data_IF_115060341699
#
_entry.id   IF_115060341699
#
_cell.length_a   1.000
_cell.length_b   1.000
_cell.length_c   1.000
_cell.angle_alpha   90.00
_cell.angle_beta   90.00
_cell.angle_gamma   90.00
#
_symmetry.space_group_name_H-M   'P 1'
#
loop_
_entity.id
_entity.type
_entity.pdbx_description
1 polymer ?
#
# COMPACT_ATOMS: atom_id res chain seq x y z
N UNK A 1 7.26 10.01 -23.31
CA UNK A 1 8.82 9.85 -22.35
C UNK A 1 8.88 9.23 -21.76
N UNK A 2 9.12 8.05 -22.14
CA UNK A 2 9.08 6.74 -20.80
C UNK A 2 9.94 7.20 -19.62
N UNK A 3 9.62 8.10 -18.78
CA UNK A 3 10.19 8.39 -17.65
C UNK A 3 10.98 6.67 -16.79
N UNK A 4 12.61 7.56 -16.92
CA UNK A 4 13.44 6.22 -16.55
C UNK A 4 12.69 5.17 -15.00
N UNK A 5 12.37 4.18 -14.97
CA UNK A 5 11.18 3.82 -14.06
C UNK A 5 12.60 2.73 -13.38
N UNK A 6 13.45 2.62 -13.74
CA UNK A 6 14.68 1.97 -13.12
C UNK A 6 15.02 2.60 -11.76
N UNK A 7 15.00 3.93 -11.50
CA UNK A 7 15.21 4.37 -10.42
C UNK A 7 14.08 3.88 -9.33
N UNK A 8 12.65 3.79 -9.63
CA UNK A 8 11.72 3.34 -8.79
C UNK A 8 11.90 2.10 -8.41
N UNK A 9 12.25 0.91 -9.66
CA UNK A 9 12.42 -0.46 -8.94
C UNK A 9 13.52 -0.53 -7.95
N UNK A 10 14.66 0.31 -8.25
CA UNK A 10 15.69 0.43 -7.42
C UNK A 10 15.68 0.56 -6.03
N UNK A 11 14.70 1.64 -5.57
CA UNK A 11 14.18 2.18 -4.69
C UNK A 11 12.70 1.31 -3.61
N UNK A 12 12.30 0.09 -4.67
CA UNK A 12 11.41 -0.96 -4.05
C UNK A 12 12.07 -1.74 -3.59
N UNK A 13 13.11 -2.48 -4.53
CA UNK A 13 14.24 -3.28 -4.03
C UNK A 13 14.80 -2.61 -3.12
N UNK A 14 15.20 -1.95 -2.55
CA UNK A 14 16.30 -1.92 -1.49
C UNK A 14 15.48 -1.45 -0.63
N UNK A 15 14.19 -1.08 -0.43
CA UNK A 15 13.03 -0.90 0.75
C UNK A 15 12.78 -1.99 1.01
N UNK A 16 11.89 -2.83 0.79
CA UNK A 16 11.02 -4.06 0.46
C UNK A 16 12.18 -5.04 1.37
N UNK A 17 13.99 -5.03 0.75
CA UNK A 17 15.03 -6.23 1.65
C UNK A 17 14.77 -5.89 2.86
N UNK A 18 14.61 -4.24 3.31
CA UNK A 18 14.86 -4.11 4.72
C UNK A 18 13.31 -4.30 5.89
N UNK A 19 12.52 -4.03 4.90
CA UNK A 19 11.42 -3.71 5.48
C UNK A 19 10.34 -4.85 5.28
N UNK A 20 10.04 -5.26 4.25
CA UNK A 20 9.08 -6.07 3.74
C UNK A 20 9.61 -8.10 3.94
N UNK A 21 8.36 -8.52 4.59
CA UNK A 21 8.85 -10.31 4.91
C UNK A 21 7.68 -10.75 6.00
N UNK A 22 8.25 -11.69 6.65
CA UNK A 22 7.61 -12.62 7.42
C UNK A 22 7.92 -12.14 8.95
N UNK A 23 7.15 -11.32 10.07
CA UNK A 23 6.56 -11.06 11.27
C UNK A 23 7.87 -11.85 11.91
N UNK A 24 8.07 -13.29 11.88
CA UNK A 24 8.80 -14.25 12.30
C UNK A 24 10.30 -13.52 12.11
N UNK A 25 10.57 -12.46 10.95
CA UNK A 25 11.80 -12.18 10.68
C UNK A 25 12.06 -10.46 11.49
N UNK A 26 10.83 -10.69 12.32
CA UNK A 26 10.89 -8.82 12.75
C UNK A 26 10.83 -7.94 11.63
N UNK A 27 10.09 -8.22 10.37
CA UNK A 27 9.85 -6.72 9.58
C UNK A 27 8.99 -6.54 9.80
N UNK A 28 8.38 -4.89 9.66
CA UNK A 28 7.87 -4.29 10.21
C UNK A 28 6.20 -3.94 9.31
N UNK A 29 6.66 -4.86 7.93
CA UNK A 29 5.19 -5.07 7.40
C UNK A 29 5.47 -6.13 6.52
N UNK A 30 4.45 -6.90 6.43
CA UNK A 30 4.18 -8.48 5.64
C UNK A 30 4.31 -8.10 4.23
N UNK A 31 3.41 -7.92 3.90
CA UNK A 31 3.26 -7.32 1.95
C UNK A 31 3.30 -5.78 1.48
N UNK A 32 3.46 -5.66 0.45
CA UNK A 32 3.72 -4.71 -0.07
C UNK A 32 3.29 -4.36 -1.65
N UNK A 33 2.57 -3.37 -1.89
CA UNK A 33 1.94 -3.22 -3.29
C UNK A 33 2.66 -1.90 -3.64
N UNK A 34 3.76 -1.44 -4.77
CA UNK A 34 3.20 -0.30 -5.45
C UNK A 34 2.50 -0.05 -6.68
N UNK A 35 1.23 0.73 -6.77
CA UNK A 35 0.32 0.67 -7.96
C UNK A 35 0.67 2.53 -8.64
N UNK A 36 0.90 1.80 -9.88
CA UNK A 36 0.78 3.47 -10.83
C UNK A 36 -0.42 3.89 -11.12
N UNK A 37 -1.04 4.92 -9.82
CA UNK A 37 -2.26 5.37 -9.92
C UNK A 37 -2.01 7.06 -10.36
N UNK A 38 -2.65 7.42 -11.63
CA UNK A 38 -2.41 8.85 -12.14
C UNK A 38 -3.35 9.16 -11.73
N UNK A 39 -4.09 10.25 -11.04
CA UNK A 39 -5.55 10.83 -10.89
C UNK A 39 -5.52 11.97 -11.66
N UNK A 40 -4.65 12.26 -12.22
CA UNK A 40 -4.91 13.39 -13.60
C UNK A 40 -4.69 12.14 -14.77
N UNK A 41 -4.13 11.24 -15.29
CA UNK A 41 -4.43 9.85 -16.53
C UNK A 41 -5.50 10.23 -16.66
N UNK A 42 -5.88 9.65 -18.05
CA UNK A 42 -6.86 8.96 -18.42
C UNK A 42 -7.87 8.09 -17.35
N UNK A 43 -9.21 8.39 -16.97
CA UNK A 43 -9.29 7.17 -16.31
C UNK A 43 -9.87 5.64 -16.49
N UNK A 44 -9.33 5.45 -17.81
CA UNK A 44 -9.53 4.10 -18.25
C UNK A 44 -8.57 3.37 -18.42
N UNK A 45 -6.90 4.33 -17.69
CA UNK A 45 -6.00 3.41 -17.57
C UNK A 45 -6.07 2.67 -16.23
N UNK A 46 -6.37 1.65 -15.66
CA UNK A 46 -6.30 0.88 -14.57
C UNK A 46 -5.11 0.86 -14.08
N UNK A 47 -5.16 1.61 -12.83
CA UNK A 47 -3.67 0.89 -12.06
C UNK A 47 -2.94 -0.01 -12.28
N UNK A 48 -1.99 -0.25 -12.98
CA UNK A 48 -0.98 -1.25 -12.84
C UNK A 48 -0.23 -1.55 -11.49
N UNK A 49 0.28 -3.05 -11.05
CA UNK A 49 1.00 -2.90 -9.97
C UNK A 49 2.37 -3.20 -10.63
N UNK A 50 2.92 -2.02 -9.97
CA UNK A 50 4.37 -1.78 -10.95
C UNK A 50 5.34 -2.60 -9.85
N UNK A 51 5.19 -3.07 -8.36
CA UNK A 51 5.83 -3.81 -7.96
C UNK A 51 4.89 -4.91 -7.10
N UNK A 52 5.10 -5.74 -6.25
CA UNK A 52 4.74 -6.15 -5.28
C UNK A 52 5.80 -7.28 -4.27
N UNK A 53 5.45 -7.33 -3.33
CA UNK A 53 6.28 -8.07 -2.04
C UNK A 53 5.68 -8.73 -1.12
N UNK A 54 5.68 -10.02 -0.64
CA UNK A 54 5.22 -10.57 0.27
C UNK A 54 3.81 -11.11 -0.14
N UNK A 55 3.27 -10.47 -1.18
CA UNK A 55 2.09 -11.30 -1.43
C UNK A 55 2.00 -11.41 -3.03
N UNK A 56 1.09 -11.80 -3.32
CA UNK A 56 0.67 -11.84 -5.28
C UNK A 56 -1.08 -11.70 -5.39
N UNK A 57 -1.28 -10.66 -6.10
CA UNK A 57 -2.33 -10.33 -6.35
C UNK A 57 -2.46 -10.07 -8.09
N UNK A 58 -3.93 -10.84 -8.20
CA UNK A 58 -4.24 -10.26 -9.66
C UNK A 58 -5.02 -9.08 -9.77
N UNK A 59 -5.48 -8.71 -10.87
CA UNK A 59 -5.87 -7.66 -11.36
C UNK A 59 -7.39 -7.58 -10.67
N UNK A 60 -8.17 -8.74 -10.32
CA UNK A 60 -9.51 -9.04 -10.56
C UNK A 60 -9.40 -8.86 -8.61
N UNK A 61 -8.38 -9.18 -7.60
CA UNK A 61 -8.26 -9.37 -6.78
C UNK A 61 -8.49 -7.89 -6.09
N UNK A 62 -7.26 -6.87 -7.17
CA UNK A 62 -7.44 -5.39 -6.56
C UNK A 62 -8.47 -4.64 -7.01
N UNK A 63 -9.40 -5.08 -7.61
CA UNK A 63 -10.26 -3.88 -8.58
C UNK A 63 -11.42 -3.60 -7.48
N UNK A 64 -11.81 -4.24 -6.54
CA UNK A 64 -12.37 -3.37 -5.45
C UNK A 64 -12.07 -2.54 -4.97
N UNK A 65 -10.39 -2.38 -4.52
CA UNK A 65 -9.77 -1.77 -4.13
C UNK A 65 -9.46 -0.38 -4.63
N UNK A 66 -9.23 -0.03 -5.61
CA UNK A 66 -8.55 0.43 -7.19
C UNK A 66 -10.06 1.22 -6.86
N UNK A 67 -11.59 1.09 -7.52
CA UNK A 67 -12.48 1.31 -7.29
C UNK A 67 -13.14 2.38 -6.12
N UNK A 68 -12.77 1.69 -5.02
CA UNK A 68 -13.05 2.49 -3.36
C UNK A 68 -12.49 4.11 -3.76
N UNK A 69 -10.51 3.61 -3.80
CA UNK A 69 -10.08 4.80 -3.99
C UNK A 69 -10.58 5.92 -5.51
N UNK A 70 -10.64 5.45 -6.17
CA UNK A 70 -11.54 6.40 -7.33
C UNK A 70 -12.43 6.92 -6.70
N UNK A 71 -13.19 6.62 -6.37
CA UNK A 71 -14.62 6.98 -5.47
C UNK A 71 -13.90 7.97 -4.29
N UNK A 72 -13.20 8.03 -4.40
CA UNK A 72 -12.37 8.90 -2.92
C UNK A 72 -13.80 8.90 -1.40
N UNK A 73 -14.61 8.40 -1.34
CA UNK A 73 -15.36 8.29 -0.25
C UNK A 73 -14.85 7.59 0.85
N UNK A 74 -13.89 7.64 1.01
CA UNK A 74 -12.67 7.11 2.46
C UNK A 74 -13.24 6.92 3.62
N UNK A 75 -14.27 8.05 3.86
CA UNK A 75 -14.71 7.71 5.63
C UNK A 75 -16.16 6.88 6.09
N UNK A 76 -17.01 6.05 5.07
CA UNK A 76 -17.64 5.05 5.54
C UNK A 76 -17.81 3.61 5.09
N UNK A 77 -16.98 3.31 3.72
CA UNK A 77 -16.86 2.17 3.23
C UNK A 77 -15.49 1.67 3.85
N UNK A 78 -16.00 0.01 3.48
CA UNK A 78 -15.26 -1.35 3.42
C UNK A 78 -14.77 -1.11 1.81
N UNK A 79 -13.38 -1.92 1.57
CA UNK A 79 -12.65 -2.43 0.26
C UNK A 79 -12.32 -3.40 0.56
N UNK A 80 -12.35 -3.99 -0.11
CA UNK A 80 -11.43 -6.02 -0.19
C UNK A 80 -10.23 -5.63 -0.84
N UNK A 81 -9.02 -6.16 -0.50
CA UNK A 81 -8.40 -6.54 -1.65
C UNK A 81 -7.77 -8.11 -1.38
N UNK A 82 -8.04 -8.83 -2.49
CA UNK A 82 -8.01 -9.76 -2.55
C UNK A 82 -9.28 -10.65 -1.87
N UNK A 83 -9.13 -11.80 -0.62
CA UNK A 83 -10.55 -12.02 -0.27
C UNK A 83 -10.18 -11.42 1.10
N UNK A 84 -9.48 -10.25 1.91
CA UNK A 84 -9.54 -9.66 2.73
C UNK A 84 -10.58 -8.24 2.60
N UNK A 85 -11.68 -7.73 3.83
CA UNK A 85 -12.27 -6.88 3.75
C UNK A 85 -11.84 -5.56 4.55
N UNK A 86 -11.90 -4.61 4.37
CA UNK A 86 -10.66 -3.70 5.55
C UNK A 86 -11.93 -2.54 5.75
N UNK A 87 -12.01 -2.10 6.93
CA UNK A 87 -12.54 -0.63 7.21
C UNK A 87 -11.60 0.25 7.68
N UNK A 88 -11.76 1.29 7.07
CA UNK A 88 -10.89 2.40 7.28
C UNK A 88 -11.08 2.89 8.49
N UNK A 89 -10.06 3.27 9.38
CA UNK A 89 -10.16 3.85 10.66
C UNK A 89 -9.28 5.24 10.62
N UNK A 90 -8.40 5.69 10.34
CA UNK A 90 -7.86 7.04 9.90
C UNK A 90 -7.80 7.90 8.85
N UNK A 91 -7.87 8.79 8.62
CA UNK A 91 -7.97 9.63 7.35
C UNK A 91 -7.01 10.48 7.77
N UNK A 92 -5.78 10.74 6.53
CA UNK A 92 -4.81 11.77 6.44
C UNK A 92 -4.77 12.75 5.48
N UNK A 93 -3.98 13.74 5.07
CA UNK A 93 -3.90 14.25 3.87
C UNK A 93 -3.70 13.14 2.30
N UNK A 94 -2.57 12.82 2.97
CA UNK A 94 -1.97 11.91 1.62
C UNK A 94 -2.34 10.16 2.26
N UNK A 95 -2.61 10.11 3.31
CA UNK A 95 -2.43 8.29 3.79
C UNK A 95 -3.35 8.25 4.78
N UNK A 96 -3.86 6.85 4.54
CA UNK A 96 -4.80 6.43 5.54
C UNK A 96 -4.75 5.19 6.43
N UNK A 97 -5.22 4.55 6.92
CA UNK A 97 -4.93 3.21 7.59
C UNK A 97 -6.32 2.78 7.31
N UNK A 98 -6.73 1.40 7.22
CA UNK A 98 -7.43 0.59 7.63
C UNK A 98 -7.43 -0.73 8.16
N UNK A 99 -8.04 -1.76 9.09
CA UNK A 99 -8.36 -3.14 9.86
C UNK A 99 -9.06 -4.17 9.09
N UNK A 100 -8.34 -4.58 8.73
CA UNK A 100 -8.65 -5.62 7.94
C UNK A 100 -10.47 -6.87 9.18
N UNK A 101 -11.43 -6.63 8.92
CA UNK A 101 -12.54 -6.98 9.70
C UNK A 101 -12.74 -8.81 9.60
N UNK A 102 -12.33 -9.33 8.74
CA UNK A 102 -12.89 -10.75 8.53
C UNK A 102 -11.35 -11.80 8.74
N UNK A 103 -10.39 -10.78 9.27
CA UNK A 103 -9.05 -11.87 9.75
C UNK A 103 -9.23 -12.76 10.99
N UNK A 104 -8.81 -14.60 10.55
CA UNK A 104 -9.26 -15.02 11.72
C UNK A 104 -7.30 -14.70 12.45
N UNK A 105 -6.69 -14.08 12.25
CA UNK A 105 -5.64 -14.11 13.56
C UNK A 105 -5.71 -12.90 14.32
N UNK A 106 -5.41 -13.09 15.54
CA UNK A 106 -5.73 -13.21 17.14
C UNK A 106 -4.83 -11.77 17.27
N UNK A 107 -4.13 -11.14 16.15
CA UNK A 107 -3.50 -9.94 16.41
C UNK A 107 -3.99 -9.12 15.37
N UNK A 108 -4.88 -9.57 14.54
CA UNK A 108 -5.52 -8.45 13.78
C UNK A 108 -4.50 -8.33 12.65
N UNK A 109 -5.07 -7.60 11.65
CA UNK A 109 -3.93 -7.44 10.49
C UNK A 109 -4.36 -5.85 9.82
N UNK A 110 -4.11 -4.61 9.68
CA UNK A 110 -3.82 -3.70 9.01
C UNK A 110 -3.51 -3.46 7.75
N UNK A 111 -3.99 -2.32 6.58
CA UNK A 111 -3.31 -1.64 5.78
C UNK A 111 -3.05 -0.15 6.20
N UNK A 112 -2.15 0.23 5.81
CA UNK A 112 -1.67 1.41 5.21
C UNK A 112 -1.42 1.37 3.56
N UNK A 113 -2.39 3.08 3.76
CA UNK A 113 -2.59 3.73 1.78
C UNK A 113 -2.19 4.88 1.84
N UNK A 114 -0.62 4.47 1.18
CA UNK A 114 -0.38 6.30 0.99
C UNK A 114 -0.03 6.60 -0.32
N UNK A 115 -0.33 7.87 -0.83
CA UNK A 115 -0.16 8.58 -1.93
C UNK A 115 1.11 9.16 -2.02
N UNK A 116 1.75 8.97 -2.91
CA UNK A 116 2.91 9.44 -3.37
C UNK A 116 3.52 10.05 -4.85
N UNK A 117 2.98 11.33 -5.36
CA UNK A 117 2.79 11.74 -7.04
C UNK A 117 1.71 10.51 -7.26
N UNK A 118 2.07 10.47 -8.46
CA UNK A 118 1.32 9.26 -9.27
C UNK A 118 1.30 7.95 -8.61
N UNK A 119 1.91 8.12 -7.80
CA UNK A 119 1.92 5.95 -7.01
C UNK A 119 1.01 5.84 -5.77
N UNK A 120 0.45 4.92 -5.73
CA UNK A 120 -0.25 4.64 -4.78
C UNK A 120 0.50 3.19 -3.77
N UNK A 121 1.54 3.48 -2.60
CA UNK A 121 2.23 2.64 -2.02
C UNK A 121 1.06 1.68 -0.78
N UNK A 122 1.02 0.73 -0.67
CA UNK A 122 -0.04 -0.27 0.08
C UNK A 122 0.64 -1.22 0.99
N UNK A 123 0.63 -0.25 2.06
CA UNK A 123 1.67 -1.82 2.95
C UNK A 123 0.81 -2.27 3.93
N UNK A 124 0.80 -3.76 4.32
CA UNK A 124 -0.61 -4.70 5.38
C UNK A 124 0.49 -4.91 6.18
N UNK A 125 0.08 -5.00 7.43
CA UNK A 125 1.11 -5.08 8.32
C UNK A 125 0.22 -6.13 9.41
N UNK A 126 0.92 -6.72 10.64
CA UNK A 126 0.06 -7.66 11.68
C UNK A 126 -0.27 -6.57 12.51
N UNK A 127 -1.52 -6.90 12.40
CA UNK A 127 -2.42 -6.27 13.44
C UNK A 127 -2.04 -5.46 15.02
N UNK A 128 -0.79 -5.83 15.49
CA UNK A 128 -0.15 -5.09 16.83
C UNK A 128 -0.50 -3.42 16.77
N UNK A 129 -0.39 -2.56 18.00
CA UNK A 129 0.13 -1.77 17.73
C UNK A 129 1.70 -1.54 17.60
N UNK A 130 2.16 -1.98 17.92
CA UNK A 130 3.56 -1.79 17.69
C UNK A 130 4.38 -1.91 15.97
N UNK A 131 3.68 -3.15 15.78
CA UNK A 131 3.86 -3.38 14.33
C UNK A 131 2.84 -2.46 13.31
N UNK A 132 1.95 -1.89 13.55
CA UNK A 132 1.29 -0.56 13.06
C UNK A 132 2.20 0.34 12.96
N UNK A 133 3.12 1.32 14.27
CA UNK A 133 3.99 2.06 14.44
C UNK A 133 5.20 2.25 13.38
N UNK A 134 5.50 1.08 13.60
CA UNK A 134 6.91 -0.05 12.89
C UNK A 134 6.40 0.17 11.03
N UNK A 135 5.58 0.14 10.67
CA UNK A 135 4.57 -0.47 9.32
C UNK A 135 5.03 1.11 9.23
N UNK A 136 4.49 2.00 9.37
CA UNK A 136 3.92 3.32 9.45
C UNK A 136 5.71 4.50 9.05
N UNK A 137 6.39 4.00 10.02
CA UNK A 137 7.82 4.48 9.81
C UNK A 137 8.42 3.72 8.57
N UNK A 138 8.64 2.67 8.15
CA UNK A 138 9.25 2.26 7.27
C UNK A 138 8.23 2.82 5.41
N UNK A 139 6.87 3.08 5.96
CA UNK A 139 6.52 3.95 4.66
C UNK A 139 6.85 5.01 4.79
N UNK A 140 6.64 5.65 5.79
CA UNK A 140 7.22 6.95 5.46
C UNK A 140 8.77 7.90 4.86
N UNK A 141 9.92 6.44 5.68
CA UNK A 141 10.82 6.66 4.93
C UNK A 141 11.15 5.94 3.50
N UNK A 142 9.80 5.57 2.78
CA UNK A 142 9.99 4.79 1.12
C UNK A 142 9.38 6.31 0.81
N UNK A 143 8.50 6.80 0.88
CA UNK A 143 7.85 8.12 0.44
C UNK A 143 8.90 9.12 0.38
N UNK A 144 9.68 9.30 1.96
CA UNK A 144 10.59 10.52 1.85
C UNK A 144 11.78 10.10 0.20
N UNK A 145 11.94 8.91 0.52
CA UNK A 145 13.34 8.84 -0.58
C UNK A 145 12.54 8.86 -1.94
N UNK A 146 11.70 8.18 -2.22
CA UNK A 146 10.41 8.27 -3.57
C UNK A 146 10.50 9.86 -3.89
N UNK A 147 9.76 10.42 -2.98
CA UNK A 147 9.50 11.79 -3.62
C UNK A 147 10.83 12.74 -3.82
N UNK A 148 11.92 12.29 -3.19
CA UNK A 148 13.45 13.20 -3.41
C UNK A 148 13.60 13.33 -5.11
N UNK A 149 13.46 11.88 -5.50
CA UNK A 149 14.15 11.63 -7.06
C UNK A 149 12.73 11.88 -8.04
N UNK A 150 11.37 12.35 -7.99
CA UNK A 150 10.54 12.69 -8.64
C UNK A 150 10.08 13.96 -8.67
N UNK A 151 11.09 14.92 -8.03
CA UNK A 151 11.22 16.66 -7.88
C UNK A 151 12.42 16.58 -8.82
#
# INVERSE_FOLDING_TARGET
MDADWTWACRAWEKWTAKHVGSSVAGMPVKAALLLNYDPTGPSRLLPIVAEEEGTKFTAVDLQPFINFFRRNNLQTEFFSIGPNQYLVTSIHEHWFCARCVNTTQPGGEGVIVMQIGAYLLVSMYDGSVGSASQAMVAVDQFAWHFNRRTH
#
